data_IF_301635849174
#
_entry.id   IF_301635849174
#
_cell.length_a   1.000
_cell.length_b   1.000
_cell.length_c   1.000
_cell.angle_alpha   90.00
_cell.angle_beta   90.00
_cell.angle_gamma   90.00
#
_symmetry.space_group_name_H-M   'P 1'
#
loop_
_entity.id
_entity.type
_entity.pdbx_description
1 polymer ?
#
# COMPACT_ATOMS: atom_id res chain seq x y z
N UNK A 1 -19.89 -14.52 -2.94
CA UNK A 1 -18.94 -14.36 -1.66
C UNK A 1 -17.57 -14.27 -2.63
N UNK A 2 -16.68 -13.42 -1.56
CA UNK A 2 -15.22 -12.99 -1.66
C UNK A 2 -14.85 -12.71 -0.84
N UNK A 3 -14.14 -12.86 0.02
CA UNK A 3 -13.24 -12.28 0.98
C UNK A 3 -12.15 -12.63 0.76
N UNK A 4 -11.53 -11.85 0.23
CA UNK A 4 -9.87 -11.85 -0.19
C UNK A 4 -9.11 -11.33 0.57
N UNK A 5 -8.16 -11.73 1.91
CA UNK A 5 -6.90 -11.29 2.31
C UNK A 5 -5.80 -11.76 1.64
N UNK A 6 -5.68 -10.41 1.03
CA UNK A 6 -3.71 -10.53 0.47
C UNK A 6 -2.99 -10.13 0.72
N UNK A 7 -2.28 -10.49 1.40
CA UNK A 7 -0.78 -9.23 2.01
C UNK A 7 0.56 -10.06 1.51
N UNK A 8 1.25 -8.93 0.59
CA UNK A 8 2.27 -9.48 -0.03
C UNK A 8 3.08 -8.40 0.75
N UNK A 9 4.35 -8.92 1.26
CA UNK A 9 5.76 -8.20 2.05
C UNK A 9 6.83 -8.29 0.67
N UNK A 10 7.33 -6.70 0.21
CA UNK A 10 7.96 -6.73 -0.52
C UNK A 10 9.63 -6.10 -0.11
N UNK A 11 10.34 -6.95 -0.29
CA UNK A 11 11.77 -5.79 0.33
C UNK A 11 11.84 -4.93 -0.67
N UNK A 12 12.02 -3.94 -0.25
CA UNK A 12 12.59 -2.94 -1.68
C UNK A 12 13.64 -1.71 -0.97
N UNK A 13 15.13 -1.47 -1.87
CA UNK A 13 15.76 -1.29 -1.65
C UNK A 13 16.16 0.30 -1.17
N UNK A 14 14.75 0.82 -1.98
CA UNK A 14 14.18 2.77 -1.41
C UNK A 14 12.82 2.53 -1.11
N UNK A 15 12.76 3.12 0.21
CA UNK A 15 11.38 2.85 0.59
C UNK A 15 10.50 4.11 -0.13
N UNK A 16 11.13 5.32 -0.28
CA UNK A 16 10.65 6.70 -0.70
C UNK A 16 10.24 6.40 -2.30
N UNK A 17 11.05 5.37 -2.90
CA UNK A 17 11.13 5.47 -4.41
C UNK A 17 9.28 4.51 -4.94
N UNK A 18 9.62 2.89 -3.97
CA UNK A 18 8.46 2.45 -3.68
C UNK A 18 6.98 3.62 -2.98
N UNK A 19 7.10 3.71 -2.12
CA UNK A 19 6.26 4.63 -2.31
C UNK A 19 5.43 5.47 -2.89
N UNK A 20 6.68 6.36 -3.72
CA UNK A 20 5.91 7.17 -4.49
C UNK A 20 5.20 6.08 -6.09
N UNK A 21 5.72 5.08 -6.55
CA UNK A 21 5.35 4.32 -7.84
C UNK A 21 3.80 3.84 -7.16
N UNK A 22 4.16 3.09 -5.72
CA UNK A 22 2.32 2.40 -5.46
C UNK A 22 1.39 3.72 -5.55
N UNK A 23 1.71 5.15 -4.28
CA UNK A 23 0.84 6.07 -4.66
C UNK A 23 0.32 6.90 -6.05
N UNK A 24 1.39 7.36 -6.45
CA UNK A 24 1.25 8.23 -7.66
C UNK A 24 1.13 7.38 -8.51
N UNK A 25 1.92 6.29 -9.40
CA UNK A 25 1.40 5.23 -10.50
C UNK A 25 -0.21 4.61 -10.73
N UNK A 26 -0.12 3.76 -9.63
CA UNK A 26 -0.85 2.78 -9.16
C UNK A 26 -2.26 3.42 -8.72
N UNK A 27 -1.89 4.58 -8.10
CA UNK A 27 -3.41 5.09 -7.00
C UNK A 27 -3.63 4.32 -5.74
N UNK A 28 -2.53 4.23 -5.32
CA UNK A 28 -2.67 3.44 -4.22
C UNK A 28 -2.58 4.66 -2.53
N UNK A 29 -3.09 4.18 -1.71
CA UNK A 29 -2.88 4.97 -0.57
C UNK A 29 -2.26 4.73 0.64
N UNK A 30 -1.36 5.14 1.05
CA UNK A 30 -0.73 4.76 2.29
C UNK A 30 -1.02 4.65 3.75
N UNK A 31 -1.09 3.86 4.02
CA UNK A 31 -2.09 3.55 5.33
C UNK A 31 -0.79 3.88 6.40
N UNK A 32 0.19 3.16 6.72
CA UNK A 32 0.97 3.03 7.92
C UNK A 32 2.58 3.64 7.23
N UNK A 33 2.86 4.34 7.91
CA UNK A 33 4.98 4.35 7.47
C UNK A 33 5.79 4.52 9.03
N UNK A 34 5.63 3.32 9.60
CA UNK A 34 6.21 3.61 10.60
C UNK A 34 7.75 3.01 11.00
N UNK A 35 8.74 3.62 11.62
CA UNK A 35 10.21 3.09 11.68
C UNK A 35 10.07 2.40 12.94
N UNK A 36 10.94 1.01 12.63
CA UNK A 36 10.97 0.00 13.25
C UNK A 36 12.65 -0.15 13.87
N UNK A 37 13.13 0.56 15.26
CA UNK A 37 14.32 0.86 15.84
C UNK A 37 14.79 -0.72 15.67
N UNK A 38 14.60 -1.61 16.02
CA UNK A 38 14.94 -2.70 16.57
C UNK A 38 15.55 -3.87 15.39
N UNK A 39 15.37 -3.50 14.08
CA UNK A 39 15.79 -4.05 12.77
C UNK A 39 16.28 -2.85 12.08
N UNK A 40 16.43 -1.79 12.10
CA UNK A 40 16.77 -0.65 11.19
C UNK A 40 15.66 -0.57 10.10
N UNK A 41 14.39 -0.80 10.15
CA UNK A 41 13.67 -0.66 9.04
C UNK A 41 12.76 0.16 9.37
N UNK A 42 12.30 -0.02 8.11
CA UNK A 42 10.60 1.31 7.72
C UNK A 42 9.61 0.10 7.15
N UNK A 43 8.56 0.31 8.48
CA UNK A 43 7.57 -0.82 7.97
C UNK A 43 6.29 0.04 7.01
N UNK A 44 6.03 -0.05 6.06
CA UNK A 44 5.18 0.72 5.22
C UNK A 44 4.18 0.02 4.68
N UNK A 45 3.08 -0.02 5.05
CA UNK A 45 1.44 -0.54 4.37
C UNK A 45 0.86 -0.04 3.67
N UNK A 46 0.47 0.03 2.11
CA UNK A 46 -0.07 0.54 1.21
C UNK A 46 -1.45 -0.19 0.74
N UNK A 47 -2.49 0.52 0.62
CA UNK A 47 -3.62 -0.15 0.06
C UNK A 47 -4.13 0.38 -1.40
N UNK A 48 -4.71 -0.53 -2.02
CA UNK A 48 -5.14 0.48 -3.04
C UNK A 48 -6.17 1.46 -2.83
N UNK A 49 -6.56 2.28 -3.65
CA UNK A 49 -8.16 2.75 -2.90
C UNK A 49 -8.81 1.86 -2.81
N UNK A 50 -10.35 2.43 -2.20
CA UNK A 50 -11.37 1.49 -2.08
C UNK A 50 -12.38 1.91 -3.42
N UNK A 51 -12.52 1.00 -4.07
CA UNK A 51 -13.74 1.37 -5.11
C UNK A 51 -14.65 2.03 -4.78
N UNK A 52 -15.20 3.28 -4.84
CA UNK A 52 -16.53 3.91 -4.77
C UNK A 52 -17.68 3.26 -4.90
N UNK A 53 -18.49 2.96 -4.46
CA UNK A 53 -20.05 2.55 -4.96
C UNK A 53 -20.61 2.95 -6.52
N UNK A 54 -20.55 4.13 -6.21
CA UNK A 54 -20.99 5.43 -7.15
C UNK A 54 -20.28 4.88 -8.24
N UNK A 55 -19.05 4.41 -8.13
CA UNK A 55 -18.54 3.83 -9.73
C UNK A 55 -19.14 2.48 -10.32
N UNK A 56 -20.40 2.23 -9.71
CA UNK A 56 -20.87 1.06 -10.48
C UNK A 56 -22.19 1.59 -11.48
N UNK A 57 -22.30 2.46 -11.60
CA UNK A 57 -23.58 2.79 -12.37
C UNK A 57 -23.82 2.09 -13.72
N UNK A 58 -23.35 0.97 -14.36
CA UNK A 58 -23.87 0.47 -15.26
C UNK A 58 -25.41 0.87 -15.60
#
# INVERSE_FOLDING_TARGET
MKQTIAHISLVVNDYDEAIAFYTNKLGFILIEDTYQPEQEKRWVVISPRPIQPEQLSC
#
